data_IF_076242169422
#
_entry.id   IF_076242169422
#
_cell.length_a   1.000
_cell.length_b   1.000
_cell.length_c   1.000
_cell.angle_alpha   90.00
_cell.angle_beta   90.00
_cell.angle_gamma   90.00
#
_symmetry.space_group_name_H-M   'P 1'
#
loop_
_entity.id
_entity.type
_entity.pdbx_description
1 polymer ?
#
# COMPACT_ATOMS: atom_id res chain seq x y z
N UNK A 1 -7.58 9.41 -29.84
CA UNK A 1 -7.20 9.55 -31.09
C UNK A 1 -8.46 8.35 -31.82
N UNK A 2 -9.20 8.36 -32.43
CA UNK A 2 -9.64 7.40 -32.99
C UNK A 2 -9.04 7.12 -34.29
N UNK A 3 -7.76 6.48 -34.42
CA UNK A 3 -6.97 6.71 -36.00
C UNK A 3 -8.47 5.56 -36.83
N UNK A 4 -8.59 5.90 -37.96
CA UNK A 4 -9.54 5.21 -39.02
C UNK A 4 -8.96 3.83 -39.41
N UNK A 5 -8.96 3.11 -38.74
CA UNK A 5 -8.59 1.42 -38.80
C UNK A 5 -9.57 0.61 -38.65
N UNK A 6 -9.40 -0.25 -39.77
CA UNK A 6 -10.75 -1.30 -40.12
C UNK A 6 -10.02 -2.62 -39.31
N UNK A 7 -10.73 -2.84 -38.78
CA UNK A 7 -10.54 -4.57 -37.83
C UNK A 7 -11.42 -5.87 -38.44
N UNK A 8 -10.62 -6.79 -39.69
CA UNK A 8 -11.06 -7.77 -39.84
C UNK A 8 -10.80 -8.84 -39.17
N UNK A 9 -11.67 -9.90 -38.88
CA UNK A 9 -11.27 -11.23 -38.21
C UNK A 9 -11.54 -12.45 -38.95
N UNK A 10 -10.71 -12.43 -40.10
CA UNK A 10 -10.92 -13.55 -41.02
C UNK A 10 -11.61 -14.99 -40.63
N UNK A 11 -11.40 -15.81 -39.45
CA UNK A 11 -12.28 -16.58 -38.63
C UNK A 11 -13.85 -16.27 -38.84
N UNK A 12 -14.06 -14.95 -38.61
CA UNK A 12 -15.64 -14.22 -38.38
C UNK A 12 -15.98 -14.32 -39.47
N UNK A 13 -15.65 -13.85 -40.54
CA UNK A 13 -15.69 -13.50 -41.76
C UNK A 13 -15.22 -12.16 -42.32
N UNK A 14 -15.13 -11.87 -43.47
CA UNK A 14 -14.68 -10.30 -43.97
C UNK A 14 -15.83 -9.05 -43.87
N UNK A 15 -15.84 -9.22 -42.55
CA UNK A 15 -16.12 -8.04 -41.98
C UNK A 15 -15.63 -6.72 -40.51
N UNK A 16 -15.74 -5.74 -41.15
CA UNK A 16 -14.90 -4.79 -40.14
C UNK A 16 -15.97 -5.08 -38.74
N UNK A 17 -15.02 -5.21 -37.99
CA UNK A 17 -15.79 -5.79 -36.37
C UNK A 17 -15.74 -4.01 -35.78
N UNK A 18 -15.26 -2.98 -36.50
CA UNK A 18 -14.85 -1.67 -35.82
C UNK A 18 -16.36 -0.89 -36.00
N UNK A 19 -17.20 -1.52 -37.51
CA UNK A 19 -18.44 -1.09 -37.49
C UNK A 19 -19.86 -0.82 -36.62
N UNK A 20 -20.23 -0.01 -36.62
CA UNK A 20 -21.69 0.27 -35.76
C UNK A 20 -22.48 -1.00 -35.96
N UNK A 21 -23.17 -1.72 -36.73
CA UNK A 21 -23.43 -2.75 -36.86
C UNK A 21 -22.92 -4.06 -35.77
N UNK A 22 -21.60 -3.74 -35.14
CA UNK A 22 -20.81 -5.24 -34.73
C UNK A 22 -19.98 -4.58 -32.92
N UNK A 23 -20.70 -3.26 -32.62
CA UNK A 23 -20.80 -2.50 -31.19
C UNK A 23 -21.19 -3.51 -30.04
N UNK A 24 -22.23 -4.31 -30.17
CA UNK A 24 -22.95 -5.18 -29.38
C UNK A 24 -21.40 -6.10 -29.20
N UNK A 25 -21.42 -6.56 -30.51
CA UNK A 25 -19.66 -7.72 -30.39
C UNK A 25 -18.60 -7.15 -29.82
N UNK A 26 -18.43 -6.07 -30.10
CA UNK A 26 -16.87 -5.76 -29.61
C UNK A 26 -17.03 -5.30 -28.13
N UNK A 27 -18.25 -5.04 -27.28
CA UNK A 27 -19.06 -4.59 -26.41
C UNK A 27 -18.98 -6.17 -25.25
N UNK A 28 -19.55 -6.87 -26.04
CA UNK A 28 -19.06 -8.78 -25.22
C UNK A 28 -18.00 -8.95 -25.08
N UNK A 29 -16.67 -8.40 -26.15
CA UNK A 29 -15.48 -8.74 -25.99
C UNK A 29 -14.95 -8.33 -24.70
N UNK A 30 -15.03 -6.92 -24.81
CA UNK A 30 -14.78 -5.94 -23.63
C UNK A 30 -15.21 -6.28 -22.42
N UNK A 31 -16.44 -6.82 -22.15
CA UNK A 31 -17.24 -7.36 -20.57
C UNK A 31 -16.20 -8.72 -20.54
N UNK A 32 -15.88 -9.79 -21.21
CA UNK A 32 -15.68 -10.56 -21.77
C UNK A 32 -14.37 -10.70 -20.74
N UNK A 33 -13.31 -9.42 -21.44
CA UNK A 33 -12.24 -9.44 -20.95
C UNK A 33 -11.72 -9.10 -19.54
N UNK A 34 -12.85 -7.74 -19.42
CA UNK A 34 -13.53 -7.32 -17.39
C UNK A 34 -13.30 -8.51 -16.88
N UNK A 35 -14.34 -9.52 -17.29
CA UNK A 35 -14.47 -10.39 -16.17
C UNK A 35 -13.11 -11.40 -16.13
N UNK A 36 -12.68 -11.42 -16.93
CA UNK A 36 -11.55 -12.33 -16.58
C UNK A 36 -10.10 -11.60 -16.05
N UNK A 37 -9.94 -10.48 -16.38
CA UNK A 37 -9.08 -9.41 -15.58
C UNK A 37 -9.31 -9.68 -14.13
N UNK A 38 -10.43 -8.93 -13.81
CA UNK A 38 -11.39 -9.34 -12.46
C UNK A 38 -11.22 -10.80 -11.88
N UNK A 39 -11.27 -11.48 -12.49
CA UNK A 39 -10.78 -13.14 -11.86
C UNK A 39 -9.13 -13.95 -11.52
N UNK A 40 -8.81 -13.34 -12.66
CA UNK A 40 -6.92 -12.74 -12.65
C UNK A 40 -7.12 -11.82 -10.66
N UNK A 41 -7.22 -10.59 -11.00
CA UNK A 41 -6.80 -10.00 -9.70
C UNK A 41 -7.71 -10.49 -8.50
N UNK A 42 -9.19 -11.09 -8.60
CA UNK A 42 -9.35 -11.10 -7.10
C UNK A 42 -8.53 -12.49 -7.06
N UNK A 43 -8.03 -13.66 -7.45
CA UNK A 43 -7.01 -14.64 -6.97
C UNK A 43 -5.93 -14.42 -6.75
N UNK A 44 -5.32 -13.51 -7.31
CA UNK A 44 -3.97 -12.69 -6.96
C UNK A 44 -3.90 -12.11 -5.44
N UNK A 45 -5.55 -11.58 -5.14
CA UNK A 45 -5.49 -10.92 -3.80
C UNK A 45 -5.96 -12.19 -2.50
N UNK A 46 -6.43 -13.12 -3.01
CA UNK A 46 -6.33 -14.26 -2.69
C UNK A 46 -5.44 -15.02 -1.93
N UNK A 47 -4.53 -15.24 -2.83
CA UNK A 47 -3.28 -16.10 -2.71
C UNK A 47 -2.14 -14.69 -1.97
N UNK A 48 -2.23 -13.69 -2.45
CA UNK A 48 -1.66 -12.17 -1.69
C UNK A 48 -1.80 -12.32 0.06
N UNK A 49 -3.50 -12.86 0.13
CA UNK A 49 -4.02 -12.52 1.61
C UNK A 49 -3.68 -13.43 2.25
N UNK A 50 -3.57 -14.88 1.98
CA UNK A 50 -2.95 -16.26 2.31
C UNK A 50 -1.45 -16.09 2.70
N UNK A 51 -0.55 -15.72 1.88
CA UNK A 51 0.67 -15.24 1.91
C UNK A 51 1.21 -14.39 3.21
N UNK A 52 0.03 -13.04 3.24
CA UNK A 52 0.33 -12.32 4.50
C UNK A 52 -0.18 -13.03 6.00
N UNK A 53 -0.89 -13.94 5.82
CA UNK A 53 -1.48 -14.93 6.65
C UNK A 53 -0.54 -15.77 7.24
N UNK A 54 0.14 -16.87 6.36
CA UNK A 54 1.14 -17.35 6.44
C UNK A 54 2.67 -16.50 6.87
N UNK A 55 2.67 -15.10 7.19
CA UNK A 55 3.72 -14.33 7.67
C UNK A 55 4.71 -14.20 6.53
N UNK A 56 4.41 -14.21 5.67
CA UNK A 56 5.21 -13.76 4.34
C UNK A 56 5.58 -12.73 4.20
N UNK A 57 6.05 -11.82 3.86
CA UNK A 57 6.86 -10.58 4.02
C UNK A 57 6.33 -10.17 2.39
N UNK A 58 5.18 -9.60 2.18
CA UNK A 58 5.37 -9.06 0.15
C UNK A 58 5.90 -7.54 0.28
N UNK A 59 6.39 -7.66 -1.21
CA UNK A 59 6.61 -6.46 -1.86
C UNK A 59 8.60 -6.30 -1.47
N UNK A 60 9.21 -4.98 -1.49
CA UNK A 60 10.33 -4.93 -1.62
C UNK A 60 10.93 -5.09 0.00
N UNK A 61 12.03 -6.13 0.15
CA UNK A 61 12.58 -6.17 1.36
C UNK A 61 12.93 -4.37 2.25
N UNK A 62 12.48 -4.81 3.38
CA UNK A 62 13.13 -3.32 4.01
C UNK A 62 14.76 -3.39 4.01
N UNK A 63 14.67 -1.79 4.08
CA UNK A 63 16.77 -1.97 3.85
C UNK A 63 17.75 -2.16 5.04
N UNK A 64 16.87 -1.94 6.42
CA UNK A 64 17.07 -2.36 7.90
C UNK A 64 16.61 -3.69 8.32
N UNK A 65 17.21 -4.34 8.90
CA UNK A 65 16.81 -5.58 9.60
C UNK A 65 15.63 -4.94 10.87
N UNK A 66 14.72 -5.96 11.54
CA UNK A 66 14.06 -5.56 13.00
C UNK A 66 15.05 -4.82 13.81
N UNK A 67 16.49 -6.15 14.23
CA UNK A 67 17.30 -5.58 14.79
C UNK A 67 18.15 -4.23 14.51
N UNK A 68 18.60 -3.81 13.82
CA UNK A 68 18.94 -2.71 13.08
C UNK A 68 17.98 -1.05 13.05
N UNK A 69 17.08 -1.58 13.18
CA UNK A 69 15.61 -0.24 13.22
C UNK A 69 15.90 -0.46 14.75
N UNK A 70 15.86 -0.90 15.30
CA UNK A 70 15.37 -0.98 17.09
C UNK A 70 17.06 -0.29 17.79
N UNK A 71 18.51 -0.96 17.18
CA UNK A 71 19.42 0.27 17.18
C UNK A 71 19.45 1.29 16.99
N UNK A 72 19.11 1.48 15.45
CA UNK A 72 19.04 3.12 15.03
C UNK A 72 18.16 4.02 15.73
N UNK A 73 16.62 3.52 16.52
CA UNK A 73 16.28 4.42 17.52
C UNK A 73 16.91 4.74 18.43
N UNK A 74 17.09 3.65 19.29
CA UNK A 74 18.16 3.95 20.45
C UNK A 74 19.51 4.80 20.29
N UNK A 75 19.88 4.44 19.38
CA UNK A 75 20.51 5.56 19.12
C UNK A 75 20.27 6.93 18.63
N UNK A 76 19.41 7.29 17.88
CA UNK A 76 17.85 8.46 17.69
C UNK A 76 17.75 8.91 19.02
N UNK A 77 17.45 8.18 20.35
CA UNK A 77 17.42 8.28 21.39
C UNK A 77 17.85 8.96 22.52
N UNK A 78 19.21 8.51 22.49
CA UNK A 78 20.48 8.82 22.90
C UNK A 78 21.32 10.32 22.32
N UNK A 79 21.04 10.70 21.29
CA UNK A 79 20.95 11.85 20.70
C UNK A 79 21.93 12.05 19.48
N UNK A 80 21.89 11.15 19.10
CA UNK A 80 22.84 10.58 17.69
C UNK A 80 21.57 11.25 16.89
N UNK A 81 22.20 12.11 15.67
CA UNK A 81 21.93 12.46 14.60
C UNK A 81 21.92 11.64 13.37
N UNK A 82 20.80 12.30 12.77
CA UNK A 82 19.87 11.12 11.39
C UNK A 82 21.47 10.59 10.59
N UNK A 83 22.30 11.88 10.27
CA UNK A 83 23.37 11.84 9.66
C UNK A 83 24.43 10.54 10.01
N UNK A 84 24.72 10.78 11.24
CA UNK A 84 25.92 9.52 11.84
C UNK A 84 24.58 8.20 11.78
N UNK A 85 23.78 8.00 12.29
CA UNK A 85 22.71 6.92 11.86
C UNK A 85 23.12 6.25 11.22
N UNK A 86 22.79 7.33 9.83
CA UNK A 86 22.48 6.56 8.21
C UNK A 86 23.62 5.93 7.94
N UNK A 87 24.98 6.87 8.45
CA UNK A 87 26.01 6.32 7.84
C UNK A 87 26.77 5.06 8.28
N UNK A 88 26.46 4.89 9.71
CA UNK A 88 26.34 3.62 10.78
C UNK A 88 25.50 2.06 9.97
N UNK A 89 24.49 2.17 9.94
CA UNK A 89 23.85 1.72 8.78
C UNK A 89 24.09 1.22 7.38
N UNK A 90 24.38 2.30 6.80
CA UNK A 90 25.03 1.88 5.39
C UNK A 90 23.62 2.22 4.83
N UNK A 91 22.49 3.01 5.15
CA UNK A 91 21.38 3.21 4.64
C UNK A 91 21.10 5.18 4.17
N UNK A 92 20.29 4.84 3.28
CA UNK A 92 20.51 6.81 3.20
C UNK A 92 19.02 7.53 4.72
N UNK A 93 20.14 8.82 4.59
CA UNK A 93 19.18 9.81 5.55
C UNK A 93 17.89 9.42 5.57
N UNK A 94 17.14 9.62 4.18
CA UNK A 94 15.75 9.48 4.27
C UNK A 94 15.18 7.97 5.08
N UNK A 95 15.92 7.08 4.71
CA UNK A 95 15.54 5.88 5.27
C UNK A 95 15.34 5.97 7.07
N UNK A 96 16.27 6.65 7.79
CA UNK A 96 16.43 7.15 9.32
C UNK A 96 15.26 8.17 9.62
N UNK A 97 15.12 8.99 8.84
CA UNK A 97 13.61 10.08 8.93
C UNK A 97 12.76 9.60 8.54
N UNK A 98 12.38 8.43 8.06
CA UNK A 98 11.17 8.06 8.39
C UNK A 98 10.50 6.67 9.22
N UNK A 99 12.08 6.23 9.45
CA UNK A 99 12.21 5.31 11.17
C UNK A 99 11.29 6.12 12.29
N UNK A 100 12.26 7.13 12.12
CA UNK A 100 11.93 8.26 13.39
C UNK A 100 10.73 8.92 13.43
N UNK A 101 10.40 9.47 12.05
CA UNK A 101 8.59 10.27 11.77
C UNK A 101 7.88 8.99 12.45
N UNK A 102 8.45 7.40 11.56
CA UNK A 102 6.97 6.46 11.95
C UNK A 102 6.95 6.50 13.28
N UNK A 103 7.92 6.53 14.26
CA UNK A 103 7.86 5.86 15.47
C UNK A 103 7.07 7.88 16.04
N UNK A 104 7.28 8.86 15.74
CA UNK A 104 6.52 10.04 16.35
C UNK A 104 5.16 9.82 16.58
N UNK A 105 4.57 9.32 15.09
CA UNK A 105 3.46 9.24 13.97
C UNK A 105 2.76 8.17 15.16
N UNK A 106 3.67 7.10 15.87
CA UNK A 106 2.94 6.05 16.47
C UNK A 106 2.75 6.55 18.02
N UNK A 107 4.02 7.30 18.49
CA UNK A 107 3.27 8.02 19.90
C UNK A 107 2.44 8.97 19.90
N UNK A 108 2.38 9.81 19.02
CA UNK A 108 1.22 11.03 18.52
C UNK A 108 -0.16 9.85 18.71
N UNK A 109 -0.38 8.91 17.98
CA UNK A 109 -1.67 7.90 17.74
C UNK A 109 -2.08 7.27 19.18
N UNK A 110 -1.06 7.06 19.82
CA UNK A 110 -1.20 6.70 21.64
C UNK A 110 -1.17 7.65 22.92
N UNK A 111 -1.23 9.02 22.55
CA UNK A 111 -1.66 10.17 23.37
C UNK A 111 -3.01 10.74 23.03
N UNK A 112 -3.90 9.81 21.56
CA UNK A 112 -4.88 10.55 21.51
C UNK A 112 -6.18 9.36 21.44
N UNK A 113 -5.50 8.88 21.78
CA UNK A 113 -6.90 7.53 21.65
C UNK A 113 -7.64 6.89 22.99
N UNK A 114 -8.85 7.35 22.75
CA UNK A 114 -9.99 6.87 23.91
C UNK A 114 -9.57 6.15 24.89
N UNK A 115 -9.76 6.16 26.36
CA UNK A 115 -9.47 5.05 27.59
C UNK A 115 -10.06 3.53 26.89
N UNK A 116 -11.30 3.36 25.75
CA UNK A 116 -11.92 2.27 25.91
C UNK A 116 -11.18 1.27 24.82
N UNK A 117 -10.07 2.19 24.26
CA UNK A 117 -9.20 1.47 23.32
C UNK A 117 -8.14 0.63 23.90
N UNK A 118 -7.77 0.92 24.93
CA UNK A 118 -6.49 0.24 25.72
C UNK A 118 -6.70 -0.82 26.08
N UNK A 119 -7.39 -1.77 26.13
CA UNK A 119 -7.55 -2.58 26.74
C UNK A 119 -7.73 -3.93 25.78
N UNK A 120 -8.21 -3.52 24.55
CA UNK A 120 -8.53 -4.48 23.25
C UNK A 120 -7.16 -4.22 22.38
N UNK A 121 -6.39 -3.48 22.18
CA UNK A 121 -5.49 -3.69 21.62
C UNK A 121 -4.14 -4.17 21.85
N UNK A 122 -4.27 -4.38 23.51
CA UNK A 122 -2.90 -4.87 23.95
C UNK A 122 -2.30 -6.48 23.44
N UNK A 123 -3.88 -7.22 22.91
CA UNK A 123 -3.93 -8.69 23.04
C UNK A 123 -3.61 -8.84 21.42
N UNK A 124 -4.95 -8.20 20.71
CA UNK A 124 -4.54 -8.22 19.19
C UNK A 124 -3.22 -7.42 18.32
N UNK A 125 -3.14 -6.53 18.74
CA UNK A 125 -2.11 -5.96 18.31
C UNK A 125 -0.27 -6.29 17.41
N UNK A 126 -0.29 -7.19 18.59
CA UNK A 126 1.25 -7.75 18.11
C UNK A 126 1.16 -9.22 17.28
N UNK A 127 0.19 -9.74 16.87
CA UNK A 127 -0.59 -10.30 15.68
C UNK A 127 -0.31 -9.19 14.50
N UNK A 128 -0.68 -8.19 14.65
CA UNK A 128 -1.15 -7.41 13.18
C UNK A 128 0.12 -6.15 12.86
N UNK A 129 1.16 -6.62 13.17
CA UNK A 129 2.11 -5.48 12.80
C UNK A 129 2.67 -5.60 11.40
N UNK A 130 2.19 -6.03 10.24
CA UNK A 130 2.18 -6.10 8.95
C UNK A 130 1.70 -5.62 8.11
N UNK A 131 0.36 -5.23 8.64
CA UNK A 131 -0.67 -4.42 7.60
C UNK A 131 -0.55 -3.03 7.91
N UNK A 132 -0.13 -2.41 7.30
CA UNK A 132 -0.01 -1.02 6.95
C UNK A 132 -1.24 -0.52 6.93
N UNK A 133 -1.73 0.39 7.25
CA UNK A 133 -2.61 1.28 6.68
C UNK A 133 -2.43 2.75 7.38
N UNK A 134 -1.95 3.83 6.44
CA UNK A 134 -1.63 4.87 6.98
C UNK A 134 -3.18 5.44 7.56
N UNK A 135 -2.98 5.86 8.73
CA UNK A 135 -3.45 6.99 8.98
C UNK A 135 -3.03 8.54 7.68
N UNK A 136 -3.94 9.01 7.05
CA UNK A 136 -3.73 10.20 6.10
C UNK A 136 -4.65 11.05 7.69
N UNK A 137 -3.62 11.24 8.35
CA UNK A 137 -4.42 12.23 9.49
C UNK A 137 -4.02 13.76 8.74
N UNK A 138 -4.91 14.87 8.79
CA UNK A 138 -5.16 16.00 8.80
C UNK A 138 -3.61 16.52 8.45
N UNK A 139 -3.60 17.03 6.99
CA UNK A 139 -2.61 18.49 7.40
C UNK A 139 -2.85 19.28 8.23
N UNK A 140 -1.92 20.03 9.29
CA UNK A 140 -2.06 20.74 10.18
C UNK A 140 -3.05 21.98 9.30
N UNK A 141 -4.26 22.09 9.83
CA UNK A 141 -5.39 22.84 9.42
C UNK A 141 -6.31 23.16 10.65
N UNK A 142 -6.36 24.45 11.10
CA UNK A 142 -7.14 25.23 11.52
C UNK A 142 -7.86 24.46 12.35
N UNK A 143 -7.75 24.66 14.11
CA UNK A 143 -8.99 24.32 14.70
C UNK A 143 -9.93 25.41 14.67
N UNK A 144 -10.62 25.29 14.50
CA UNK A 144 -12.19 26.04 14.64
C UNK A 144 -12.98 25.84 15.70
N UNK A 145 -12.76 25.84 16.77
CA UNK A 145 -13.86 25.19 17.81
C UNK A 145 -14.68 26.94 17.47
N UNK A 146 -15.89 26.23 17.18
CA UNK A 146 -17.23 26.91 16.67
C UNK A 146 -17.77 26.96 18.24
N UNK A 147 -18.53 27.94 18.82
CA UNK A 147 -19.55 28.30 19.96
C UNK A 147 -20.68 27.77 19.77
#
# INVERSE_FOLDING_TARGET
MNRDIQVICLAYGKQDLCATQNYGFLHALRLANDLEHKARLDRGRETSQGKKDDGIVQGRPLSLSHDQRQRALESLAMGSTVADVARTFETSRQTIMRLRDALRDADYCLGFAPADWRNQLVTERLARCELRTKPVGPKHGVCEIGA
#
